data_IF_119288926195
#
_entry.id   IF_119288926195
#
_cell.length_a   1.000
_cell.length_b   1.000
_cell.length_c   1.000
_cell.angle_alpha   90.00
_cell.angle_beta   90.00
_cell.angle_gamma   90.00
#
_symmetry.space_group_name_H-M   'P 1'
#
loop_
_entity.id
_entity.type
_entity.pdbx_description
1 polymer ?
#
# COMPACT_ATOMS: atom_id res chain seq x y z
N UNK A 1 -76.78 27.44 3.74
CA UNK A 1 -75.39 28.08 3.76
C UNK A 1 -74.61 27.16 4.42
N UNK A 2 -73.91 25.91 3.67
CA UNK A 2 -73.49 24.94 3.69
C UNK A 2 -71.67 25.41 3.61
N UNK A 3 -71.07 25.69 4.10
CA UNK A 3 -69.57 25.12 3.90
C UNK A 3 -69.03 24.34 4.70
N UNK A 4 -68.29 23.23 3.82
CA UNK A 4 -67.51 22.19 3.95
C UNK A 4 -66.07 22.67 4.33
N UNK A 5 -65.58 22.69 5.10
CA UNK A 5 -64.08 23.50 5.48
C UNK A 5 -63.01 21.78 5.22
N UNK A 6 -62.77 22.03 4.32
CA UNK A 6 -61.39 20.62 3.43
C UNK A 6 -60.20 21.21 3.87
N UNK A 7 -60.14 20.37 4.94
CA UNK A 7 -58.70 20.75 6.14
C UNK A 7 -57.94 19.29 4.61
N UNK A 8 -56.61 19.79 4.22
CA UNK A 8 -55.67 19.09 3.65
C UNK A 8 -54.42 19.44 4.57
N UNK A 9 -54.31 17.67 5.29
CA UNK A 9 -53.09 17.12 5.77
C UNK A 9 -51.88 16.89 5.33
N UNK A 10 -51.50 18.41 4.83
CA UNK A 10 -49.84 18.06 4.58
C UNK A 10 -49.10 17.28 5.41
N UNK A 11 -48.96 15.72 4.83
CA UNK A 11 -47.69 15.10 5.28
C UNK A 11 -46.79 15.30 4.92
N UNK A 12 -46.04 16.01 5.61
CA UNK A 12 -44.15 16.09 5.36
C UNK A 12 -43.69 14.46 5.50
N UNK A 13 -43.41 13.65 4.42
CA UNK A 13 -42.69 13.15 4.36
C UNK A 13 -41.32 13.03 4.82
N UNK A 14 -40.57 13.56 5.90
CA UNK A 14 -39.20 13.43 6.79
C UNK A 14 -38.44 12.16 5.77
N UNK A 15 -37.99 12.43 4.75
CA UNK A 15 -37.23 11.23 4.26
C UNK A 15 -35.75 11.72 5.20
N UNK A 16 -35.20 10.46 5.83
CA UNK A 16 -34.42 10.62 6.76
C UNK A 16 -32.82 10.54 5.65
N UNK A 17 -32.28 11.70 5.32
CA UNK A 17 -31.17 11.89 4.53
C UNK A 17 -30.33 10.95 5.52
N UNK A 18 -30.12 10.10 5.07
CA UNK A 18 -28.92 9.16 5.82
C UNK A 18 -27.49 10.04 5.37
N UNK A 19 -27.30 11.38 6.37
CA UNK A 19 -25.90 11.53 5.89
C UNK A 19 -25.10 10.44 6.34
N UNK A 20 -24.25 9.83 5.14
CA UNK A 20 -23.72 8.99 4.75
C UNK A 20 -22.34 9.92 5.42
N UNK A 21 -22.08 9.37 6.73
CA UNK A 21 -20.72 10.31 7.34
C UNK A 21 -19.45 9.49 6.90
N UNK A 22 -19.51 10.78 5.96
CA UNK A 22 -18.02 10.77 4.86
C UNK A 22 -17.26 10.38 5.73
N UNK A 23 -16.52 8.87 5.89
CA UNK A 23 -15.44 8.33 6.86
C UNK A 23 -13.90 9.91 6.39
N UNK A 24 -13.43 9.97 6.71
CA UNK A 24 -12.16 10.75 6.56
C UNK A 24 -11.03 10.11 5.83
N UNK A 25 -10.69 9.95 4.38
CA UNK A 25 -9.89 9.29 4.25
C UNK A 25 -8.52 9.18 4.85
N UNK A 26 -8.01 7.30 4.89
CA UNK A 26 -6.71 7.20 5.82
C UNK A 26 -5.91 7.68 4.69
N UNK A 27 -4.88 8.33 5.61
CA UNK A 27 -4.04 8.87 4.91
C UNK A 27 -2.57 8.45 4.78
N UNK A 28 -1.82 7.61 3.68
CA UNK A 28 -0.57 6.61 3.82
C UNK A 28 0.40 7.69 3.10
N UNK A 29 1.84 7.65 3.63
CA UNK A 29 2.70 7.90 2.79
C UNK A 29 3.86 6.65 2.74
N UNK A 30 4.00 6.27 1.76
CA UNK A 30 5.01 5.07 1.02
C UNK A 30 6.40 5.97 0.72
N UNK A 31 7.55 5.69 1.88
CA UNK A 31 8.37 5.80 1.02
C UNK A 31 9.29 4.85 0.82
N UNK A 32 11.01 5.10 0.00
CA UNK A 32 11.20 4.15 -0.94
C UNK A 32 11.98 4.22 -2.23
N UNK A 33 11.93 3.30 -2.51
CA UNK A 33 12.43 3.61 -3.97
C UNK A 33 11.41 2.81 -5.46
N UNK A 34 12.61 2.73 -6.54
CA UNK A 34 12.09 1.38 -7.74
C UNK A 34 11.05 0.52 -7.26
N UNK A 35 11.65 -0.04 -5.72
CA UNK A 35 10.64 -1.25 -5.28
C UNK A 35 9.40 -0.59 -4.89
N UNK A 36 8.89 0.68 -4.42
CA UNK A 36 7.71 1.21 -4.27
C UNK A 36 7.00 2.17 -5.38
N UNK A 37 7.68 2.70 -6.34
CA UNK A 37 6.76 3.45 -7.36
C UNK A 37 6.08 2.80 -8.58
N UNK A 38 7.22 1.13 -8.78
CA UNK A 38 6.89 0.93 -10.23
C UNK A 38 5.77 0.45 -9.79
N UNK A 39 4.98 0.65 -11.41
CA UNK A 39 3.56 0.67 -11.75
C UNK A 39 2.46 1.07 -11.18
N UNK A 40 2.70 2.47 -10.19
CA UNK A 40 2.07 3.50 -9.51
C UNK A 40 1.46 2.58 -8.49
N UNK A 41 2.42 1.51 -7.28
CA UNK A 41 1.73 0.21 -6.61
C UNK A 41 1.39 1.28 -5.54
N UNK A 42 1.83 2.95 -5.28
CA UNK A 42 0.61 3.34 -4.35
C UNK A 42 -0.34 4.28 -4.39
N UNK A 43 -0.57 4.24 -5.81
CA UNK A 43 -1.90 4.33 -6.10
C UNK A 43 -2.99 3.17 -6.38
N UNK A 44 -2.39 2.01 -6.91
CA UNK A 44 -2.79 0.88 -6.93
C UNK A 44 -3.63 0.65 -5.55
N UNK A 45 -2.89 0.58 -4.31
CA UNK A 45 -3.22 0.37 -2.88
C UNK A 45 -4.80 1.49 -2.89
N UNK A 46 -4.96 2.77 -3.06
CA UNK A 46 -6.06 3.60 -3.26
C UNK A 46 -7.19 2.92 -4.05
N UNK A 47 -6.93 2.82 -5.53
CA UNK A 47 -7.97 2.41 -5.86
C UNK A 47 -8.67 0.67 -5.85
N UNK A 48 -7.92 0.08 -5.00
CA UNK A 48 -8.42 -1.13 -4.39
C UNK A 48 -8.99 -1.03 -3.66
N UNK A 49 -8.51 0.00 -2.44
CA UNK A 49 -9.29 0.05 -1.61
C UNK A 49 -10.69 0.84 -2.02
N UNK A 50 -10.92 1.68 -2.60
CA UNK A 50 -11.40 2.55 -3.18
C UNK A 50 -12.82 1.04 -3.67
N UNK A 51 -12.26 0.43 -4.72
CA UNK A 51 -13.02 -0.73 -5.00
C UNK A 51 -13.85 -1.47 -3.99
N UNK A 52 -13.64 -1.68 -2.56
CA UNK A 52 -14.48 -2.16 -1.63
C UNK A 52 -14.66 -0.92 -0.74
N UNK A 53 -14.98 -0.03 -1.05
CA UNK A 53 -15.67 1.03 -0.18
C UNK A 53 -14.75 1.52 0.70
N UNK A 54 -13.42 1.66 0.55
CA UNK A 54 -12.86 1.89 1.80
C UNK A 54 -12.04 3.12 0.87
N UNK A 55 -12.07 4.33 1.92
CA UNK A 55 -11.22 5.78 1.40
C UNK A 55 -9.94 5.91 1.65
N UNK A 56 -8.93 5.59 1.06
CA UNK A 56 -7.57 5.34 1.45
C UNK A 56 -6.58 6.41 0.39
N UNK A 57 -6.14 7.23 0.53
CA UNK A 57 -5.32 8.30 -0.01
C UNK A 57 -3.82 7.70 0.40
N UNK A 58 -3.45 7.18 -1.23
CA UNK A 58 -1.96 7.02 -0.98
C UNK A 58 -0.85 7.79 -1.41
N UNK A 59 -0.26 8.81 -0.85
CA UNK A 59 1.22 9.42 -1.47
C UNK A 59 2.70 8.69 -1.38
N UNK A 60 3.51 9.25 -1.90
CA UNK A 60 4.85 8.82 -2.11
C UNK A 60 5.92 9.92 -1.57
N UNK A 61 7.33 9.22 -1.10
CA UNK A 61 8.57 10.29 -1.03
C UNK A 61 9.35 8.90 -1.28
N UNK A 62 9.68 8.57 -2.69
CA UNK A 62 10.53 7.90 -3.59
C UNK A 62 11.68 8.68 -4.43
N UNK A 63 12.38 8.03 -4.31
CA UNK A 63 13.28 8.36 -4.81
C UNK A 63 14.32 7.64 -5.44
N UNK A 64 14.75 7.00 -6.70
CA UNK A 64 15.06 5.77 -7.70
C UNK A 64 16.72 5.36 -6.66
N UNK A 65 16.41 4.28 -6.42
CA UNK A 65 17.84 3.60 -5.84
C UNK A 65 18.38 4.34 -4.46
N UNK A 66 17.44 4.94 -3.93
CA UNK A 66 17.64 5.25 -2.40
C UNK A 66 17.13 4.61 -1.30
N UNK A 67 18.35 4.44 -0.07
CA UNK A 67 18.10 3.85 0.73
C UNK A 67 17.52 4.85 2.08
N UNK A 68 17.00 4.30 3.36
CA UNK A 68 16.21 4.74 4.33
C UNK A 68 17.54 5.77 5.07
N UNK A 69 19.03 5.80 4.43
CA UNK A 69 19.97 6.68 5.23
C UNK A 69 19.64 7.90 4.46
N UNK A 70 19.73 7.29 3.02
CA UNK A 70 19.81 8.78 2.10
C UNK A 70 18.45 9.71 1.98
N UNK A 71 17.30 8.81 2.21
CA UNK A 71 15.45 9.95 2.80
C UNK A 71 16.11 10.71 3.88
N UNK A 72 16.68 10.24 4.81
CA UNK A 72 17.21 10.51 6.00
C UNK A 72 17.43 12.46 6.01
N UNK A 73 18.97 11.73 5.34
CA UNK A 73 19.61 12.79 4.67
C UNK A 73 19.36 13.86 3.73
N UNK A 74 18.21 13.81 3.44
CA UNK A 74 17.96 14.54 1.97
C UNK A 74 18.17 14.60 0.65
N UNK A 75 19.47 13.46 0.52
CA UNK A 75 20.30 12.85 -0.25
C UNK A 75 19.58 13.18 -1.90
N UNK A 76 19.86 13.22 -2.82
CA UNK A 76 18.68 13.04 -4.37
C UNK A 76 17.79 14.15 -4.31
N UNK A 77 17.50 14.56 -3.05
CA UNK A 77 16.60 15.38 -3.46
C UNK A 77 15.34 14.89 -2.41
N UNK A 78 15.53 14.39 -1.62
CA UNK A 78 14.24 13.36 -0.87
C UNK A 78 13.87 14.36 0.13
N UNK A 79 12.21 14.53 -0.07
CA UNK A 79 12.02 15.32 0.70
C UNK A 79 10.87 14.49 1.46
N UNK A 80 11.61 13.24 1.95
CA UNK A 80 11.21 12.56 3.29
C UNK A 80 10.72 12.81 4.47
N UNK A 81 11.76 13.65 5.19
CA UNK A 81 11.65 14.53 6.20
C UNK A 81 10.84 15.38 6.21
N UNK A 82 10.90 16.00 5.44
CA UNK A 82 9.85 17.46 4.96
C UNK A 82 8.14 16.81 5.18
N UNK A 83 8.05 16.07 4.65
CA UNK A 83 6.39 15.31 4.26
C UNK A 83 6.15 14.91 5.36
N UNK A 84 6.71 14.51 6.28
CA UNK A 84 6.29 13.29 7.28
C UNK A 84 6.36 14.68 8.35
N UNK A 85 7.07 15.29 8.47
CA UNK A 85 6.70 16.64 9.46
C UNK A 85 5.31 17.54 9.07
N UNK A 86 5.12 17.79 7.74
CA UNK A 86 4.13 18.81 7.72
C UNK A 86 2.60 18.56 7.65
N UNK A 87 2.80 17.47 7.52
CA UNK A 87 1.37 16.60 7.24
C UNK A 87 0.94 15.37 8.21
N UNK A 88 -0.55 15.86 8.60
CA UNK A 88 -0.87 14.53 9.20
C UNK A 88 -1.17 13.07 8.77
N UNK A 89 -0.13 11.92 8.48
CA UNK A 89 -0.42 10.84 8.43
C UNK A 89 -0.90 9.72 9.18
N UNK A 90 -1.94 8.56 8.81
CA UNK A 90 -2.33 7.62 9.82
C UNK A 90 -1.07 6.62 9.67
N UNK A 91 -0.62 6.26 8.63
CA UNK A 91 0.08 5.53 8.55
C UNK A 91 1.43 6.23 7.16
N UNK A 92 2.75 5.34 7.77
CA UNK A 92 4.02 6.07 7.37
C UNK A 92 4.65 4.59 6.99
N UNK A 93 4.20 4.30 5.47
CA UNK A 93 4.95 2.81 5.02
C UNK A 93 6.70 2.99 4.38
N UNK A 94 7.66 2.17 5.37
CA UNK A 94 8.93 1.97 4.69
C UNK A 94 9.21 1.62 3.99
N UNK A 95 9.86 1.33 3.15
CA UNK A 95 11.31 0.21 2.38
C UNK A 95 12.71 0.54 2.36
N UNK A 96 13.68 0.40 2.45
CA UNK A 96 15.17 0.19 2.70
C UNK A 96 15.47 -0.01 1.18
N UNK A 97 16.38 0.31 0.38
CA UNK A 97 17.17 -0.32 -0.62
C UNK A 97 17.11 -1.74 -0.60
N UNK A 98 16.78 -2.66 -1.54
CA UNK A 98 16.96 -3.82 -1.39
C UNK A 98 18.38 -4.70 -0.92
N UNK A 99 19.21 -4.35 -1.13
CA UNK A 99 20.13 -4.73 -0.81
C UNK A 99 20.61 -4.52 1.16
N UNK A 100 20.20 -3.68 1.54
CA UNK A 100 21.02 -2.63 2.73
C UNK A 100 20.41 -3.76 3.84
N UNK A 101 19.59 -4.57 3.63
CA UNK A 101 19.29 -5.48 5.05
C UNK A 101 20.88 -6.68 5.13
N UNK A 102 21.09 -6.83 3.71
CA UNK A 102 22.53 -8.04 3.69
C UNK A 102 23.57 -6.88 3.22
N UNK A 103 24.24 -6.43 2.73
CA UNK A 103 25.51 -5.31 2.70
C UNK A 103 25.24 -4.71 3.83
N UNK A 104 24.41 -3.66 4.75
CA UNK A 104 24.88 -2.54 5.72
C UNK A 104 23.57 -3.02 6.79
N UNK A 105 23.35 -4.23 7.41
CA UNK A 105 21.99 -4.49 8.25
C UNK A 105 22.00 -3.28 9.34
N UNK A 106 23.21 -3.08 9.86
CA UNK A 106 23.11 -1.62 11.38
C UNK A 106 23.09 -0.05 11.02
N UNK A 107 23.08 -0.28 9.12
CA UNK A 107 22.41 1.12 8.58
C UNK A 107 20.83 1.02 8.59
N UNK A 108 20.71 -0.36 7.98
CA UNK A 108 19.21 -0.40 7.84
C UNK A 108 18.47 -0.44 9.35
N UNK A 109 18.74 -0.78 10.48
CA UNK A 109 18.86 -0.92 11.81
C UNK A 109 18.51 0.55 12.25
N UNK A 110 19.84 1.17 12.24
CA UNK A 110 20.21 2.52 12.59
C UNK A 110 18.83 3.74 11.66
N UNK A 111 19.11 3.92 10.56
CA UNK A 111 17.97 4.76 10.10
C UNK A 111 16.72 4.45 9.63
N UNK A 112 16.03 2.80 10.00
CA UNK A 112 14.66 1.75 10.27
C UNK A 112 14.37 2.91 11.67
N UNK A 113 15.06 3.02 12.86
CA UNK A 113 14.85 3.38 13.91
C UNK A 113 14.59 4.70 13.84
N UNK A 114 15.47 5.36 13.18
CA UNK A 114 15.15 7.17 12.98
C UNK A 114 13.78 6.99 12.27
N UNK A 115 13.53 7.00 11.76
CA UNK A 115 12.13 6.73 11.09
C UNK A 115 11.57 6.44 11.76
N UNK A 116 11.02 5.53 12.71
CA UNK A 116 10.27 4.95 13.48
C UNK A 116 9.78 6.11 14.74
N UNK A 117 11.23 6.34 15.49
CA UNK A 117 10.97 7.81 15.98
C UNK A 117 10.31 8.61 15.52
N UNK A 118 10.83 9.45 14.27
CA UNK A 118 10.11 10.82 13.67
C UNK A 118 8.65 10.56 13.30
N UNK A 119 8.26 9.11 12.92
CA UNK A 119 6.77 9.06 12.38
C UNK A 119 6.02 8.99 13.73
N UNK A 120 6.52 8.49 14.61
CA UNK A 120 5.68 8.14 16.22
C UNK A 120 5.32 9.77 16.53
N UNK A 121 6.32 10.30 16.56
CA UNK A 121 6.91 11.69 17.31
C UNK A 121 5.74 12.93 16.49
N UNK A 122 5.05 11.81 15.23
CA UNK A 122 4.21 12.93 14.48
C UNK A 122 2.60 12.21 14.91
N UNK A 123 2.66 11.07 15.59
CA UNK A 123 1.21 10.61 15.43
C UNK A 123 0.86 9.94 14.95
N UNK A 124 1.79 9.05 13.79
CA UNK A 124 1.39 8.31 12.81
C UNK A 124 1.80 7.11 12.82
N UNK A 125 1.61 5.87 12.43
CA UNK A 125 1.72 4.51 12.70
C UNK A 125 2.76 4.07 11.85
N UNK A 126 3.97 3.95 12.09
CA UNK A 126 4.83 3.44 11.06
C UNK A 126 5.28 2.05 10.79
N UNK A 127 4.91 1.55 9.54
CA UNK A 127 4.75 0.35 9.24
C UNK A 127 5.84 -0.19 7.96
N UNK A 128 6.68 -1.17 8.29
CA UNK A 128 7.64 -1.70 7.14
C UNK A 128 6.87 -2.70 6.08
N UNK A 129 7.36 -1.82 5.04
CA UNK A 129 7.24 -3.63 3.86
C UNK A 129 8.38 -3.93 3.17
N UNK A 130 8.12 -5.40 3.89
CA UNK A 130 9.65 -5.85 3.54
C UNK A 130 9.65 -6.65 1.82
N UNK A 131 10.82 -6.19 1.69
CA UNK A 131 11.02 -5.94 -0.13
C UNK A 131 11.10 -7.37 -0.53
N UNK A 132 11.65 -7.98 -1.65
CA UNK A 132 11.76 -9.07 -2.02
C UNK A 132 13.35 -9.46 -2.63
N UNK A 133 13.57 -10.53 -2.94
CA UNK A 133 14.70 -11.29 -3.41
C UNK A 133 14.74 -10.57 -4.99
N UNK A 134 16.23 -10.53 -5.36
CA UNK A 134 16.08 -10.58 -6.98
C UNK A 134 15.96 -12.61 -7.24
N UNK A 135 15.09 -12.03 -8.53
CA UNK A 135 14.63 -13.05 -9.46
C UNK A 135 15.63 -14.46 -9.62
N UNK A 136 17.31 -13.85 -10.04
CA UNK A 136 18.21 -14.82 -9.77
C UNK A 136 18.61 -15.18 -8.87
N UNK A 137 18.61 -14.69 -7.25
CA UNK A 137 19.17 -15.02 -5.90
C UNK A 137 17.98 -15.15 -5.21
N UNK A 138 17.04 -15.88 -4.89
CA UNK A 138 15.77 -16.15 -4.33
C UNK A 138 16.33 -16.51 -2.93
N UNK A 139 18.06 -16.59 -2.35
CA UNK A 139 18.22 -17.33 -1.45
C UNK A 139 18.50 -16.03 -0.28
N UNK A 140 18.33 -14.70 -0.74
CA UNK A 140 18.15 -13.80 -0.55
C UNK A 140 17.04 -13.25 0.65
N UNK A 141 16.15 -13.67 0.47
CA UNK A 141 14.77 -13.69 1.27
C UNK A 141 15.19 -13.79 2.15
N UNK A 142 15.26 -14.90 3.10
CA UNK A 142 15.57 -15.40 4.71
C UNK A 142 16.31 -14.26 5.06
N UNK A 143 17.39 -13.70 4.77
CA UNK A 143 17.68 -12.43 5.61
C UNK A 143 17.25 -11.31 5.19
N UNK A 144 16.82 -10.87 4.29
CA UNK A 144 16.06 -9.85 4.11
C UNK A 144 14.32 -9.74 5.19
N UNK A 145 13.81 -10.92 4.99
CA UNK A 145 12.76 -11.31 6.16
C UNK A 145 13.22 -10.82 7.42
N UNK A 146 14.35 -11.65 7.90
CA UNK A 146 14.63 -11.72 9.19
C UNK A 146 15.05 -10.08 9.68
N UNK A 147 16.24 -9.84 8.83
CA UNK A 147 16.03 -8.31 9.53
C UNK A 147 15.47 -7.28 9.63
N UNK A 148 13.79 -7.69 8.62
CA UNK A 148 13.23 -6.37 9.09
C UNK A 148 11.86 -7.10 10.19
N UNK A 149 12.04 -8.36 10.09
CA UNK A 149 11.06 -8.88 11.41
C UNK A 149 11.80 -8.72 12.21
N UNK A 150 13.17 -8.82 12.45
CA UNK A 150 13.96 -8.32 13.80
C UNK A 150 13.59 -7.13 14.44
N UNK A 151 14.48 -6.06 13.06
CA UNK A 151 13.36 -4.53 13.39
C UNK A 151 12.28 -4.42 14.34
N UNK A 152 11.34 -4.66 12.91
CA UNK A 152 10.26 -4.70 13.61
C UNK A 152 9.75 -5.24 14.89
N UNK A 153 9.88 -5.85 15.08
CA UNK A 153 9.38 -6.97 16.95
C UNK A 153 10.36 -6.00 18.03
N UNK A 154 11.74 -5.39 17.70
CA UNK A 154 12.37 -4.79 18.50
C UNK A 154 11.97 -3.11 19.06
N UNK A 155 11.16 -2.61 18.18
CA UNK A 155 10.31 -1.42 17.97
C UNK A 155 9.01 -1.89 18.23
N UNK A 156 8.13 -2.77 18.19
CA UNK A 156 6.90 -3.36 18.16
C UNK A 156 6.15 -2.48 16.91
N UNK A 157 7.06 -2.87 15.77
CA UNK A 157 6.46 -2.23 14.21
C UNK A 157 5.50 -3.13 13.26
N UNK A 158 4.53 -3.10 12.82
CA UNK A 158 3.49 -3.97 12.14
C UNK A 158 4.54 -3.68 10.67
N UNK A 159 4.46 -5.10 10.19
CA UNK A 159 4.87 -5.11 8.71
C UNK A 159 3.56 -5.73 7.65
N UNK A 160 4.43 -5.38 6.09
CA UNK A 160 3.28 -5.81 5.41
C UNK A 160 4.24 -7.10 4.59
N UNK A 161 3.83 -8.30 4.34
CA UNK A 161 5.00 -9.37 4.44
C UNK A 161 4.82 -9.58 2.85
N UNK A 162 4.85 -8.55 1.89
CA UNK A 162 5.35 -8.59 0.74
C UNK A 162 6.25 -9.31 0.26
N UNK A 163 7.66 -9.32 0.89
CA UNK A 163 8.92 -9.99 -0.07
C UNK A 163 8.28 -12.00 0.77
N UNK A 164 7.74 -12.11 1.64
CA UNK A 164 7.73 -13.58 2.22
C UNK A 164 6.58 -13.86 1.38
N UNK A 165 5.14 -13.45 0.90
CA UNK A 165 4.20 -13.80 0.08
C UNK A 165 5.18 -13.87 -1.67
N UNK A 166 5.16 -13.02 -1.88
CA UNK A 166 6.36 -12.80 -2.92
C UNK A 166 7.06 -14.41 -3.44
N UNK A 167 8.12 -14.86 -2.53
CA UNK A 167 8.75 -15.80 -2.31
C UNK A 167 8.12 -17.34 -2.54
N UNK A 168 6.83 -17.37 -1.48
CA UNK A 168 5.70 -18.50 -1.74
C UNK A 168 5.31 -18.35 -2.56
N UNK A 169 4.57 -17.24 -3.19
CA UNK A 169 3.93 -17.52 -4.89
C UNK A 169 4.72 -17.75 -6.22
N UNK A 170 6.32 -17.36 -5.90
CA UNK A 170 7.01 -17.74 -6.84
C UNK A 170 7.71 -19.60 -7.03
N UNK A 171 7.35 -20.30 -5.82
CA UNK A 171 8.07 -21.56 -5.70
C UNK A 171 6.11 -22.15 -5.79
N UNK A 172 4.96 -21.60 -5.72
CA UNK A 172 3.65 -22.37 -6.09
C UNK A 172 3.32 -22.53 -7.27
N UNK A 173 3.83 -21.25 -7.77
CA UNK A 173 3.21 -20.94 -9.58
C UNK A 173 4.35 -20.46 -10.38
N UNK A 174 5.06 -21.13 -10.95
CA UNK A 174 6.45 -20.10 -11.76
C UNK A 174 5.92 -19.78 -12.68
N UNK A 175 5.02 -19.50 -13.59
CA UNK A 175 4.04 -19.33 -14.28
C UNK A 175 4.10 -17.85 -14.36
N UNK A 176 3.58 -17.58 -13.46
CA UNK A 176 3.51 -15.66 -13.20
C UNK A 176 5.05 -14.97 -12.87
N UNK A 177 5.23 -14.37 -13.88
CA UNK A 177 6.23 -13.44 -13.64
C UNK A 177 5.65 -12.40 -13.11
N UNK A 178 6.36 -12.77 -11.94
CA UNK A 178 6.25 -11.08 -10.53
C UNK A 178 7.40 -10.07 -11.06
N UNK A 179 8.31 -10.62 -11.58
CA UNK A 179 9.49 -9.20 -12.14
C UNK A 179 9.40 -9.14 -13.82
N UNK A 180 9.47 -7.57 -13.61
CA UNK A 180 9.93 -7.12 -15.16
C UNK A 180 11.34 -7.30 -15.61
N UNK A 181 12.37 -6.86 -14.82
CA UNK A 181 13.55 -7.60 -14.91
C UNK A 181 14.10 -8.24 -13.62
N UNK A 182 15.66 -8.09 -12.96
CA UNK A 182 15.96 -9.38 -12.32
C UNK A 182 15.64 -8.91 -10.83
N UNK A 183 14.58 -7.41 -10.33
CA UNK A 183 14.40 -6.75 -9.74
C UNK A 183 13.29 -6.43 -9.07
N UNK A 184 13.05 -5.17 -10.52
CA UNK A 184 11.58 -4.80 -10.29
C UNK A 184 10.66 -5.28 -10.43
N UNK A 185 9.63 -4.74 -10.26
CA UNK A 185 8.39 -5.47 -10.46
C UNK A 185 7.64 -5.48 -11.29
N UNK A 186 7.07 -6.55 -12.24
CA UNK A 186 6.26 -6.32 -13.53
C UNK A 186 4.98 -5.85 -12.95
N UNK A 187 4.01 -5.30 -13.90
CA UNK A 187 2.60 -5.25 -13.40
C UNK A 187 1.79 -6.11 -12.64
N UNK A 188 2.21 -7.02 -12.90
CA UNK A 188 1.62 -8.61 -11.58
C UNK A 188 2.23 -8.32 -10.09
N UNK A 189 3.70 -7.92 -10.43
CA UNK A 189 4.18 -8.21 -9.26
C UNK A 189 4.08 -6.62 -8.35
N UNK A 190 3.40 -5.72 -8.99
CA UNK A 190 2.65 -4.35 -8.38
C UNK A 190 1.65 -4.38 -8.24
N UNK A 191 0.69 -5.16 -8.99
CA UNK A 191 -0.78 -6.16 -8.31
C UNK A 191 -0.48 -6.42 -7.30
N UNK A 192 0.08 -7.61 -6.80
CA UNK A 192 0.56 -8.39 -6.01
C UNK A 192 0.79 -7.54 -4.88
N UNK A 193 1.86 -6.65 -4.55
CA UNK A 193 2.01 -5.47 -3.32
C UNK A 193 1.27 -5.35 -3.32
N UNK A 194 0.23 -4.21 -4.14
CA UNK A 194 -1.06 -3.39 -3.16
C UNK A 194 -2.10 -4.15 -3.03
N UNK A 195 -2.28 -5.32 -3.85
CA UNK A 195 -3.17 -6.86 -2.73
C UNK A 195 -2.88 -7.45 -1.48
N UNK A 196 -1.71 -7.29 -1.36
CA UNK A 196 -1.31 -7.63 0.48
C UNK A 196 -1.49 -6.82 1.39
N UNK A 197 -0.99 -5.19 0.90
CA UNK A 197 -1.37 -3.89 1.45
C UNK A 197 -2.84 -3.87 1.77
N UNK A 198 -3.44 -3.61 0.98
CA UNK A 198 -4.97 -3.45 0.74
C UNK A 198 -5.49 -4.74 1.58
N UNK A 199 -5.15 -5.94 1.32
CA UNK A 199 -6.19 -6.88 2.24
C UNK A 199 -5.30 -6.51 3.81
N UNK A 200 -4.13 -6.61 4.25
CA UNK A 200 -3.72 -6.00 5.70
C UNK A 200 -4.38 -4.58 6.40
N UNK A 201 -5.10 -3.76 5.15
CA UNK A 201 -5.06 -2.49 5.67
C UNK A 201 -6.79 -2.34 5.96
N UNK A 202 -7.66 -3.55 5.16
CA UNK A 202 -9.04 -2.99 5.00
C UNK A 202 -9.57 -4.59 5.98
N UNK A 203 -8.89 -5.89 5.97
CA UNK A 203 -9.25 -6.87 6.24
C UNK A 203 -10.12 -7.86 5.50
N UNK A 204 -11.16 -6.68 4.27
CA UNK A 204 -11.68 -7.34 3.16
C UNK A 204 -11.42 -8.22 2.43
N UNK A 205 -12.16 -9.79 1.89
CA UNK A 205 -11.83 -10.17 1.01
C UNK A 205 -11.56 -9.69 -0.36
N UNK A 206 -10.41 -10.42 -1.24
CA UNK A 206 -9.85 -9.57 -2.88
C UNK A 206 -10.80 -9.92 -3.82
N UNK A 207 -11.53 -10.73 -3.39
CA UNK A 207 -12.58 -11.75 -4.42
C UNK A 207 -12.42 -10.97 -6.04
N UNK A 208 -13.30 -9.82 -5.49
CA UNK A 208 -13.76 -8.67 -5.97
C UNK A 208 -13.17 -7.45 -6.63
N UNK A 209 -11.87 -7.45 -6.41
CA UNK A 209 -11.33 -6.60 -6.90
C UNK A 209 -10.54 -6.89 -8.29
N UNK A 210 -10.67 -5.81 -8.45
CA UNK A 210 -10.74 -5.40 -10.46
C UNK A 210 -9.26 -5.97 -10.88
N UNK A 211 -9.20 -6.75 -11.90
CA UNK A 211 -7.96 -7.08 -12.88
C UNK A 211 -7.41 -6.03 -13.14
N UNK A 212 -8.20 -5.02 -14.07
CA UNK A 212 -8.25 -3.82 -14.14
C UNK A 212 -8.49 -2.68 -13.61
N UNK A 213 -7.40 -1.74 -12.89
CA UNK A 213 -7.29 -0.51 -12.06
C UNK A 213 -7.15 0.76 -13.35
N UNK A 214 -8.30 1.50 -12.73
CA UNK A 214 -8.21 2.84 -13.70
C UNK A 214 -8.65 3.96 -12.67
N UNK A 215 -8.51 5.09 -12.89
CA UNK A 215 -9.04 6.58 -12.49
C UNK A 215 -9.36 7.34 -13.70
N UNK A 216 -10.48 7.91 -12.87
CA UNK A 216 -11.11 9.38 -14.10
C UNK A 216 -10.38 10.48 -13.72
N UNK A 217 -9.89 10.89 -14.76
CA UNK A 217 -9.09 12.37 -14.70
C UNK A 217 -9.92 13.97 -14.54
N UNK A 218 -9.45 15.00 -14.49
CA UNK A 218 -10.72 15.68 -14.18
C UNK A 218 -11.72 16.76 -15.34
N UNK A 219 -11.11 15.58 -16.96
CA UNK A 219 -11.69 15.60 -17.98
C UNK A 219 -13.01 14.62 -17.75
N UNK A 220 -12.82 13.78 -16.97
CA UNK A 220 -14.12 12.38 -17.29
C UNK A 220 -13.51 11.07 -17.86
N UNK A 221 -11.55 10.86 -18.64
CA UNK A 221 -11.65 10.64 -19.24
C UNK A 221 -10.68 9.28 -18.40
N UNK A 222 -11.26 7.91 -18.81
CA UNK A 222 -10.44 7.17 -18.12
C UNK A 222 -8.92 6.67 -18.52
N UNK A 223 -8.19 6.72 -17.41
CA UNK A 223 -6.52 5.90 -17.39
C UNK A 223 -6.77 4.86 -16.46
N UNK A 224 -5.46 4.16 -17.08
CA UNK A 224 -5.61 2.98 -16.56
C UNK A 224 -4.55 2.85 -15.68
N UNK A 225 -4.17 2.23 -14.15
CA UNK A 225 -3.34 2.44 -13.21
C UNK A 225 -2.36 0.38 -13.70
N UNK A 226 -3.06 0.00 -13.81
CA UNK A 226 -2.64 -1.56 -13.99
C UNK A 226 -3.45 -2.71 -14.70
N UNK A 227 -2.66 -3.44 -15.14
CA UNK A 227 -3.79 -4.13 -16.28
C UNK A 227 -2.87 -6.01 -15.96
N UNK A 228 -3.60 -6.65 -15.74
CA UNK A 228 -3.22 -8.23 -14.92
C UNK A 228 -4.38 -9.10 -15.79
N UNK A 229 -3.83 -10.53 -16.45
CA UNK A 229 -4.30 -11.71 -16.84
C UNK A 229 -5.41 -12.13 -15.92
N UNK A 230 -6.64 -12.17 -16.37
CA UNK A 230 -7.56 -13.22 -15.56
C UNK A 230 -7.29 -13.99 -14.33
N UNK A 231 -6.54 -15.37 -15.20
CA UNK A 231 -5.64 -15.86 -14.78
C UNK A 231 -4.49 -15.56 -13.58
N UNK A 232 -4.24 -14.71 -13.64
CA UNK A 232 -3.03 -14.48 -12.48
C UNK A 232 -3.62 -13.36 -11.68
N UNK A 233 -4.33 -12.59 -12.10
CA UNK A 233 -5.45 -11.69 -11.09
C UNK A 233 -6.22 -12.60 -9.88
N UNK A 234 -7.01 -13.96 -10.77
CA UNK A 234 -7.91 -14.95 -10.17
C UNK A 234 -6.80 -15.27 -8.77
N UNK A 235 -5.57 -16.11 -9.29
CA UNK A 235 -4.92 -16.87 -8.46
C UNK A 235 -4.12 -15.79 -7.29
N UNK A 236 -3.66 -14.77 -7.56
CA UNK A 236 -2.84 -13.70 -6.44
C UNK A 236 -4.04 -13.74 -5.56
N UNK A 237 -5.40 -13.32 -6.13
CA UNK A 237 -5.91 -12.91 -4.74
C UNK A 237 -6.64 -13.61 -4.12
N UNK A 238 -6.82 -14.65 -4.45
CA UNK A 238 -6.81 -16.11 -4.15
C UNK A 238 -5.37 -16.61 -2.91
N UNK A 239 -4.77 -16.62 -3.59
CA UNK A 239 -3.20 -16.67 -2.68
C UNK A 239 -3.15 -15.59 -1.16
N UNK A 240 -3.32 -14.03 -1.44
CA UNK A 240 -3.21 -13.66 -0.98
C UNK A 240 -3.93 -13.72 0.00
N UNK A 241 -5.47 -13.51 -0.03
CA UNK A 241 -7.06 -13.71 0.81
C UNK A 241 -6.65 -15.04 1.86
N UNK A 242 -5.91 -16.07 1.05
CA UNK A 242 -5.66 -17.46 2.01
C UNK A 242 -3.91 -17.08 2.96
N UNK A 243 -3.35 -16.58 2.80
CA UNK A 243 -1.79 -15.91 3.28
C UNK A 243 -2.23 -14.76 4.34
N UNK A 244 -3.09 -13.88 4.17
CA UNK A 244 -3.27 -13.33 5.23
C UNK A 244 -4.81 -12.88 6.00
N UNK A 245 -4.57 -13.26 6.97
CA UNK A 245 -5.84 -13.47 7.97
C UNK A 245 -6.59 -12.20 9.08
#
# INVERSE_FOLDING_TARGET
MNRVLLIFTFCILLNPILAQQQKTPIKILFVGNSFTFFWNMPQLVSAMAESQGVSINSYQSTVSGSSLEQHWKGEKGSLTRKKIDENNWDYVVLSDHSLKTIDAPEKFREYGKKFIDLVRSKGAEPIFMITWSYKDNPSMQKIISKEYIKLANDFNVKVFPVGPIWDAIRKDNSNIDLYFDNKHPSSAGSYLIALIITKSLTGKSLKDIPKRLFKIDEKGEKFYLSFVSSSNSKYLKEFVDKSIK
#
